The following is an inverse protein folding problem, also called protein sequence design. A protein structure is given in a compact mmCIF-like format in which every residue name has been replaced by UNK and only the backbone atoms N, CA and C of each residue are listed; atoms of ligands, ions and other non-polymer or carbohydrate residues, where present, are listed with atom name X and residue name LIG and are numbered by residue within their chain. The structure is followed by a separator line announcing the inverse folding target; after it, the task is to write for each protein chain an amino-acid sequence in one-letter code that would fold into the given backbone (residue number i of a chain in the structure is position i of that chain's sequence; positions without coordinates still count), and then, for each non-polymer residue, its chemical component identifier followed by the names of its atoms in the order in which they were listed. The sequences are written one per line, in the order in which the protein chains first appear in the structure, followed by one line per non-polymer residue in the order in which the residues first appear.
data_IF_177008019203
#
_entry.id   IF_177008019203
#
_cell.length_a   1.000
_cell.length_b   1.000
_cell.length_c   1.000
_cell.angle_alpha   90.00
_cell.angle_beta   90.00
_cell.angle_gamma   90.00
#
_symmetry.space_group_name_H-M   'P 1'
#
loop_
_entity.id
_entity.type
_entity.pdbx_description
1 polymer ?
#
# COMPACT_ATOMS: atom_id res chain seq x y z
N UNK A 1 -16.97 29.72 -6.95
CA UNK A 1 -18.04 28.82 -7.46
C UNK A 1 -17.54 27.57 -7.51
N UNK A 2 -17.22 27.01 -7.93
CA UNK A 2 -16.49 25.44 -7.82
C UNK A 2 -15.44 25.44 -6.94
N UNK A 3 -14.93 25.70 -6.26
CA UNK A 3 -14.31 26.05 -4.77
C UNK A 3 -15.17 25.30 -3.67
N UNK A 4 -16.42 25.71 -3.83
CA UNK A 4 -17.24 25.80 -2.39
C UNK A 4 -18.53 24.40 -3.27
N UNK A 5 -18.34 24.12 -4.23
CA UNK A 5 -19.45 23.66 -4.64
C UNK A 5 -19.22 21.87 -4.01
N UNK A 6 -20.41 21.65 -3.19
CA UNK A 6 -19.97 20.20 -2.57
C UNK A 6 -19.96 18.99 -3.70
N UNK A 7 -20.43 19.32 -4.35
CA UNK A 7 -21.03 17.96 -5.48
C UNK A 7 -19.49 18.15 -6.21
N UNK A 8 -19.15 19.22 -7.08
CA UNK A 8 -17.48 18.86 -7.05
C UNK A 8 -16.35 18.50 -6.43
N UNK A 9 -16.56 18.93 -4.82
CA UNK A 9 -15.56 18.49 -4.27
C UNK A 9 -15.57 17.44 -3.98
N UNK A 10 -16.32 16.31 -4.26
CA UNK A 10 -16.79 15.00 -3.73
C UNK A 10 -16.30 14.17 -4.67
N UNK A 11 -16.71 14.65 -6.33
CA UNK A 11 -16.57 13.62 -7.33
C UNK A 11 -15.35 13.88 -8.45
N UNK A 12 -14.85 15.13 -7.59
CA UNK A 12 -13.46 15.52 -8.70
C UNK A 12 -12.28 14.76 -7.93
N UNK A 13 -11.20 13.78 -8.23
CA UNK A 13 -10.04 14.09 -7.57
C UNK A 13 -9.38 15.00 -7.87
N UNK A 14 -8.18 15.14 -6.78
CA UNK A 14 -7.36 15.80 -7.21
C UNK A 14 -6.36 15.34 -7.90
N UNK A 15 -5.89 16.90 -8.26
CA UNK A 15 -4.76 16.48 -9.83
C UNK A 15 -3.41 16.81 -8.99
N UNK A 16 -3.12 17.20 -7.66
CA UNK A 16 -2.38 17.21 -7.14
C UNK A 16 -1.33 16.28 -6.81
N UNK A 17 -0.10 16.33 -6.98
CA UNK A 17 0.71 14.82 -5.76
C UNK A 17 0.37 14.92 -4.40
N UNK A 18 0.32 13.92 -3.99
CA UNK A 18 1.06 14.03 -1.80
C UNK A 18 1.67 14.64 -1.43
N UNK A 19 1.28 15.99 -0.89
CA UNK A 19 2.63 16.82 -0.34
C UNK A 19 3.38 15.80 0.44
N UNK A 20 4.95 15.87 0.43
CA UNK A 20 5.28 14.71 1.21
C UNK A 20 6.37 13.66 0.62
N UNK A 21 7.66 13.76 1.36
CA UNK A 21 8.65 12.71 0.89
C UNK A 21 8.06 11.27 1.41
N UNK A 22 8.31 10.32 -0.07
CA UNK A 22 8.11 8.93 0.69
C UNK A 22 9.23 8.69 1.41
N UNK A 23 8.33 8.43 2.72
CA UNK A 23 9.78 8.05 4.10
C UNK A 23 9.75 5.96 3.79
N UNK A 24 11.11 6.27 3.29
CA UNK A 24 11.12 4.47 2.60
C UNK A 24 11.57 4.60 4.14
N UNK A 25 11.56 2.94 4.21
CA UNK A 25 12.12 2.14 5.61
C UNK A 25 13.74 2.20 5.47
N UNK A 26 14.41 3.00 6.74
CA UNK A 26 15.96 2.38 6.94
C UNK A 26 16.07 1.40 6.65
N UNK A 27 17.48 1.39 6.30
CA UNK A 27 18.49 -0.32 5.98
C UNK A 27 18.30 -0.78 6.94
N UNK A 28 18.04 -2.04 7.47
CA UNK A 28 18.54 -2.94 8.92
C UNK A 28 19.72 -3.08 8.88
N UNK A 29 20.11 -2.73 10.22
CA UNK A 29 21.94 -2.66 10.13
C UNK A 29 21.94 -4.14 10.98
N UNK A 30 20.92 -5.06 11.74
CA UNK A 30 21.26 -6.53 12.18
C UNK A 30 19.83 -7.30 11.60
N UNK A 31 20.84 -8.39 11.33
CA UNK A 31 20.22 -9.73 11.24
C UNK A 31 18.37 -9.42 11.62
N UNK A 32 17.24 -9.95 11.40
CA UNK A 32 16.20 -9.53 11.82
C UNK A 32 15.59 -8.86 12.65
N UNK A 33 16.29 -7.26 12.27
CA UNK A 33 16.01 -5.90 12.87
C UNK A 33 14.68 -5.52 11.92
N UNK A 34 14.38 -5.97 10.77
CA UNK A 34 12.71 -6.14 10.66
C UNK A 34 12.39 -6.78 9.64
N UNK A 35 11.58 -7.17 9.36
CA UNK A 35 10.54 -8.05 8.62
C UNK A 35 9.49 -7.58 8.29
N UNK A 36 9.66 -7.92 6.63
CA UNK A 36 8.41 -7.18 5.92
C UNK A 36 7.44 -8.64 5.45
N UNK A 37 6.41 -8.51 5.62
CA UNK A 37 5.29 -9.37 5.71
C UNK A 37 4.22 -9.20 4.16
N UNK A 38 3.86 -10.33 3.71
CA UNK A 38 2.55 -9.31 2.64
C UNK A 38 1.86 -11.22 2.55
N UNK A 39 0.77 -10.77 1.68
CA UNK A 39 -0.14 -11.56 1.21
C UNK A 39 -0.63 -11.49 -0.04
N UNK A 40 -0.11 -12.64 -0.80
CA UNK A 40 0.22 -12.62 -2.53
C UNK A 40 -1.17 -13.63 -2.77
N UNK A 41 -1.85 -13.28 -3.87
CA UNK A 41 -2.93 -13.86 -4.46
C UNK A 41 -4.56 -12.69 -4.51
N UNK A 42 -5.62 -13.78 -5.01
CA UNK A 42 -5.43 -14.78 -4.79
C UNK A 42 -5.50 -15.66 -6.04
N UNK A 43 -5.06 -16.78 -5.56
CA UNK A 43 -4.53 -17.51 -6.98
C UNK A 43 -5.66 -18.96 -7.21
N UNK A 44 -5.68 -19.78 -8.36
CA UNK A 44 -6.05 -20.67 -8.50
C UNK A 44 -6.43 -21.73 -6.83
N UNK A 45 -7.22 -22.31 -6.37
CA UNK A 45 -7.33 -22.59 -5.29
C UNK A 45 -6.43 -24.56 -5.12
N UNK A 46 -5.34 -24.31 -4.40
CA UNK A 46 -4.80 -25.83 -4.38
C UNK A 46 -4.61 -26.52 -2.87
N UNK A 47 -5.05 -27.44 -2.65
CA UNK A 47 -5.17 -27.71 -1.56
C UNK A 47 -5.86 -27.05 -0.47
N UNK A 48 -6.96 -26.73 -0.69
CA UNK A 48 -7.89 -25.43 -0.25
C UNK A 48 -7.00 -24.00 0.18
N UNK A 49 -6.12 -23.80 -0.03
CA UNK A 49 -5.71 -22.51 -0.32
C UNK A 49 -5.15 -21.82 -1.32
N UNK A 50 -5.29 -20.49 -1.60
CA UNK A 50 -5.56 -19.89 -2.50
C UNK A 50 -4.46 -18.41 -2.38
N UNK A 51 -3.65 -18.49 -1.31
CA UNK A 51 -2.92 -17.33 -1.08
C UNK A 51 -1.66 -17.74 -0.45
N UNK A 52 -0.37 -17.15 -0.64
CA UNK A 52 1.07 -16.96 -0.33
C UNK A 52 1.66 -16.05 0.96
N UNK A 53 1.64 -16.58 1.94
CA UNK A 53 2.38 -15.52 3.27
C UNK A 53 3.54 -15.65 2.49
N UNK A 54 4.00 -14.56 2.38
CA UNK A 54 5.76 -13.71 2.11
C UNK A 54 6.33 -13.31 3.31
N UNK A 55 7.44 -13.53 3.75
CA UNK A 55 8.09 -13.02 4.55
C UNK A 55 9.70 -12.91 4.12
N UNK A 56 10.04 -11.60 4.93
CA UNK A 56 11.32 -10.70 4.06
C UNK A 56 11.71 -10.20 5.41
N UNK A 57 13.48 -10.88 5.53
CA UNK A 57 13.87 -10.31 6.90
C UNK A 57 14.92 -9.45 5.88
#
# INVERSE_FOLDING_TARGET
YCKMCETCSHIKTSTTKLSGQLHSLPIPTQLWDRIGIDFVGPFSESKGSNYLWVVLC
#
